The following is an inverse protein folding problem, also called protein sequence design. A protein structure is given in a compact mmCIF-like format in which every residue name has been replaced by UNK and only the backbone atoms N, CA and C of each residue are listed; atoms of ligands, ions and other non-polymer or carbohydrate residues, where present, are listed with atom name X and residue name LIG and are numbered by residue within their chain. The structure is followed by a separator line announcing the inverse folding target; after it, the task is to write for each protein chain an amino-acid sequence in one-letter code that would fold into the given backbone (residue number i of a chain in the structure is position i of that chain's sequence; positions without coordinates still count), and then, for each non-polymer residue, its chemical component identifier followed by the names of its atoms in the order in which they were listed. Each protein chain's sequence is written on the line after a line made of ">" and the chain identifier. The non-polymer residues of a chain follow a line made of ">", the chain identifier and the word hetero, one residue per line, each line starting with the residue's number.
data_IF_236547858736
#
_entry.id   IF_236547858736
#
_cell.length_a   1.000
_cell.length_b   1.000
_cell.length_c   1.000
_cell.angle_alpha   90.00
_cell.angle_beta   90.00
_cell.angle_gamma   90.00
#
_symmetry.space_group_name_H-M   'P 1'
#
loop_
_entity.id
_entity.type
_entity.pdbx_description
1 polymer ?
#
# COMPACT_ATOMS: atom_id res chain seq x y z
N UNK A 1 -17.24 -15.64 -22.99
CA UNK A 1 -17.01 -15.27 -21.48
C UNK A 1 -17.30 -13.77 -21.40
N UNK A 2 -18.28 -12.78 -20.65
CA UNK A 2 -18.55 -11.75 -20.14
C UNK A 2 -16.85 -11.00 -19.97
N UNK A 3 -16.39 -10.36 -20.58
CA UNK A 3 -15.03 -9.00 -20.53
C UNK A 3 -15.75 -7.68 -20.02
N UNK A 4 -15.13 -7.89 -18.88
CA UNK A 4 -16.24 -6.29 -18.05
C UNK A 4 -14.78 -5.55 -18.14
N UNK A 5 -15.26 -3.59 -17.81
CA UNK A 5 -14.28 -3.02 -18.34
C UNK A 5 -13.90 -1.96 -16.98
N UNK A 6 -15.22 -2.07 -16.52
CA UNK A 6 -15.47 -0.97 -15.29
C UNK A 6 -16.61 -1.66 -14.32
N UNK A 7 -17.19 -1.07 -13.66
CA UNK A 7 -18.16 -1.35 -12.89
C UNK A 7 -18.42 -2.59 -11.30
N UNK A 8 -16.64 -2.96 -11.30
CA UNK A 8 -16.40 -4.01 -9.98
C UNK A 8 -17.22 -3.13 -8.77
N UNK A 9 -17.46 -4.56 -7.78
CA UNK A 9 -18.23 -4.12 -6.58
C UNK A 9 -17.09 -3.79 -5.78
N UNK A 10 -16.98 -2.16 -5.16
CA UNK A 10 -16.49 -1.07 -4.48
C UNK A 10 -15.34 -0.86 -5.02
N UNK A 11 -15.59 -0.55 -6.84
CA UNK A 11 -14.82 0.27 -7.10
C UNK A 11 -14.72 1.69 -7.21
N UNK A 12 -13.16 2.32 -6.88
CA UNK A 12 -13.12 4.08 -6.91
C UNK A 12 -12.46 4.00 -7.96
N UNK A 13 -13.03 5.00 -9.35
CA UNK A 13 -12.18 5.76 -10.01
C UNK A 13 -12.35 7.13 -10.14
N UNK A 14 -11.62 7.68 -10.46
CA UNK A 14 -11.45 9.24 -10.75
C UNK A 14 -10.80 9.53 -12.45
N UNK A 15 -11.71 9.59 -13.35
CA UNK A 15 -11.15 10.25 -14.18
C UNK A 15 -10.95 12.12 -14.63
N UNK A 16 -10.29 12.95 -14.73
CA UNK A 16 -10.57 13.84 -14.66
C UNK A 16 -10.76 14.51 -15.76
N UNK A 17 -11.76 15.63 -15.54
CA UNK A 17 -12.13 16.24 -16.94
C UNK A 17 -11.19 16.91 -17.98
N UNK A 18 -11.11 17.05 -19.25
CA UNK A 18 -10.15 17.53 -20.39
C UNK A 18 -9.48 18.77 -19.73
N UNK A 19 -10.78 19.63 -19.17
CA UNK A 19 -10.86 21.23 -18.94
C UNK A 19 -9.70 21.30 -18.04
N UNK A 20 -9.65 20.33 -16.51
CA UNK A 20 -8.66 20.08 -15.36
C UNK A 20 -7.30 19.85 -16.38
N UNK A 21 -7.26 18.63 -17.03
CA UNK A 21 -5.95 18.19 -17.25
C UNK A 21 -5.27 19.23 -18.39
N UNK A 22 -5.90 20.18 -18.83
CA UNK A 22 -5.29 21.35 -19.43
C UNK A 22 -4.96 22.28 -18.53
N UNK A 23 -5.35 22.67 -17.45
CA UNK A 23 -4.91 23.56 -16.27
C UNK A 23 -3.62 22.94 -15.60
N UNK A 24 -3.63 21.26 -15.30
CA UNK A 24 -2.73 21.20 -14.90
C UNK A 24 -1.37 20.87 -16.40
N UNK A 25 -1.31 20.71 -16.95
CA UNK A 25 -0.33 21.02 -18.36
C UNK A 25 -0.12 22.52 -18.81
N UNK A 26 -0.54 23.63 -17.91
CA UNK A 26 0.08 25.04 -17.79
C UNK A 26 0.41 25.31 -16.62
N UNK A 27 0.36 24.70 -15.33
CA UNK A 27 1.24 24.65 -14.12
C UNK A 27 2.42 24.51 -13.66
N UNK A 28 2.98 25.66 -13.83
CA UNK A 28 4.38 25.03 -13.81
C UNK A 28 4.78 24.14 -12.44
N UNK A 29 3.99 24.02 -11.52
CA UNK A 29 4.57 22.89 -10.42
C UNK A 29 3.80 21.52 -11.26
N UNK A 30 2.76 21.55 -11.56
CA UNK A 30 2.21 20.12 -12.14
C UNK A 30 2.87 19.62 -13.51
N UNK A 31 2.92 20.58 -14.09
CA UNK A 31 3.38 20.44 -15.74
C UNK A 31 4.69 18.89 -15.98
N UNK A 32 5.49 18.90 -14.93
CA UNK A 32 6.18 18.00 -15.43
C UNK A 32 5.54 16.88 -15.01
N UNK A 33 4.47 16.59 -13.87
CA UNK A 33 4.17 15.14 -13.90
C UNK A 33 2.94 15.27 -13.16
N UNK A 34 1.63 14.49 -13.57
CA UNK A 34 0.48 14.70 -13.56
C UNK A 34 -0.62 13.58 -13.46
N UNK A 35 -1.82 13.72 -12.91
CA UNK A 35 -2.33 12.26 -12.38
C UNK A 35 -3.47 12.68 -13.91
N UNK A 36 -4.24 11.80 -14.96
CA UNK A 36 -4.89 11.99 -15.61
C UNK A 36 -6.48 11.25 -15.34
N UNK A 37 -6.08 9.87 -14.90
CA UNK A 37 -7.30 8.72 -14.34
C UNK A 37 -6.61 8.48 -13.12
N UNK A 38 -6.99 7.85 -12.22
CA UNK A 38 -6.59 6.80 -11.03
C UNK A 38 -8.04 6.35 -10.46
N UNK A 39 -7.62 4.89 -9.80
CA UNK A 39 -8.59 3.91 -9.31
C UNK A 39 -7.99 2.71 -8.67
N UNK A 40 -8.74 2.21 -7.91
CA UNK A 40 -8.54 1.07 -7.41
C UNK A 40 -10.00 0.11 -8.22
N UNK A 41 -9.81 -1.34 -8.44
CA UNK A 41 -10.74 -1.99 -8.35
C UNK A 41 -10.19 -3.51 -7.53
N UNK A 42 -11.34 -3.82 -6.59
CA UNK A 42 -11.44 -5.16 -5.76
C UNK A 42 -11.74 -6.03 -6.36
N UNK A 43 -11.22 -7.54 -6.24
CA UNK A 43 -11.28 -8.28 -6.77
C UNK A 43 -12.47 -8.47 -8.21
N UNK A 44 -11.45 -7.68 -9.70
CA UNK A 44 -12.42 -7.51 -10.81
C UNK A 44 -12.47 -8.84 -12.01
N UNK A 45 -12.67 -9.36 -11.24
CA UNK A 45 -13.05 -10.68 -11.67
C UNK A 45 -13.73 -10.07 -13.62
N UNK A 46 -13.31 -11.20 -14.33
CA UNK A 46 -12.97 -11.24 -16.01
C UNK A 46 -12.65 -9.42 -16.20
N UNK A 47 -11.82 -9.05 -15.37
CA UNK A 47 -11.58 -7.43 -15.75
C UNK A 47 -10.71 -7.99 -17.36
N UNK A 48 -11.07 -6.40 -18.43
CA UNK A 48 -10.33 -6.69 -19.65
C UNK A 48 -10.33 -5.44 -20.24
N UNK A 49 -9.10 -5.08 -20.40
CA UNK A 49 -9.32 -3.63 -21.53
C UNK A 49 -8.40 -3.94 -22.63
N UNK A 50 -8.94 -3.58 -23.45
CA UNK A 50 -8.07 -3.42 -25.04
C UNK A 50 -8.05 -2.09 -25.71
N UNK A 51 -6.79 -1.31 -25.71
CA UNK A 51 -6.05 0.12 -26.25
C UNK A 51 -5.87 -0.40 -27.52
N UNK A 52 -6.58 -0.70 -28.70
CA UNK A 52 -6.31 -0.94 -29.68
C UNK A 52 -5.71 0.57 -30.02
N UNK A 53 -5.79 1.73 -30.14
CA UNK A 53 -5.25 3.26 -30.76
C UNK A 53 -5.11 3.22 -29.28
N UNK A 54 -3.60 3.82 -29.57
CA UNK A 54 -2.80 4.29 -28.40
C UNK A 54 -3.45 5.65 -28.36
N UNK A 55 -2.86 5.48 -26.77
CA UNK A 55 -3.28 6.94 -25.70
C UNK A 55 -2.18 7.42 -25.45
N UNK A 56 -2.08 9.09 -24.96
CA UNK A 56 -0.97 9.69 -24.61
C UNK A 56 -0.44 9.82 -23.29
N UNK A 57 -1.24 8.75 -22.84
CA UNK A 57 -0.36 8.96 -21.45
C UNK A 57 -0.01 7.15 -21.07
N UNK A 58 0.61 7.29 -19.69
CA UNK A 58 1.51 6.00 -18.95
C UNK A 58 0.86 5.54 -18.27
N UNK A 59 0.74 4.28 -18.45
CA UNK A 59 -0.65 3.74 -17.18
C UNK A 59 0.42 2.57 -16.18
N UNK A 60 -0.15 3.04 -15.30
CA UNK A 60 0.86 2.31 -13.92
C UNK A 60 -0.49 0.97 -13.46
N UNK A 61 0.06 0.08 -13.12
CA UNK A 61 -1.04 -0.90 -12.76
C UNK A 61 0.00 -1.88 -11.40
N UNK A 62 -0.56 -1.66 -10.14
CA UNK A 62 -0.23 -2.46 -9.35
C UNK A 62 -1.27 -3.68 -9.06
N UNK A 63 -0.47 -4.87 -8.95
CA UNK A 63 -1.37 -5.67 -8.47
C UNK A 63 -1.46 -6.54 -6.90
N UNK A 64 -2.41 -6.07 -6.19
CA UNK A 64 -2.29 -6.71 -4.86
C UNK A 64 -3.03 -7.74 -4.25
N UNK A 65 -3.57 -8.18 -5.06
CA UNK A 65 -4.43 -9.68 -4.61
C UNK A 65 -4.46 -10.22 -6.28
N UNK A 66 -4.71 -11.83 -6.64
CA UNK A 66 -4.76 -12.30 -7.38
C UNK A 66 -4.19 -12.01 -8.28
N UNK A 67 -4.26 -12.40 -9.43
CA UNK A 67 -3.12 -12.82 -11.12
C UNK A 67 -4.01 -11.58 -12.28
N UNK A 68 -3.16 -11.72 -12.85
CA UNK A 68 -3.66 -10.52 -14.44
C UNK A 68 -2.87 -10.88 -15.67
N UNK A 69 -2.86 -10.10 -16.48
CA UNK A 69 -2.01 -10.63 -17.77
C UNK A 69 -1.88 -9.02 -18.23
N UNK A 70 -0.71 -9.07 -18.95
CA UNK A 70 -0.67 -8.01 -20.17
C UNK A 70 -0.46 -8.28 -21.38
N UNK A 71 -0.75 -7.27 -22.94
CA UNK A 71 -0.13 -7.88 -24.09
C UNK A 71 0.40 -5.95 -24.54
N UNK A 72 2.01 -6.27 -24.79
CA UNK A 72 2.77 -5.13 -24.71
C UNK A 72 3.58 -5.74 -26.67
N UNK A 73 3.35 -4.68 -27.41
CA UNK A 73 4.29 -5.43 -28.59
C UNK A 73 4.45 -6.53 -28.97
N UNK A 74 2.92 -7.48 -28.63
CA UNK A 74 2.70 -8.83 -29.51
C UNK A 74 3.29 -9.75 -28.04
N UNK A 75 3.90 -8.73 -26.86
CA UNK A 75 4.41 -10.17 -26.14
C UNK A 75 3.12 -10.10 -24.88
N UNK A 76 3.27 -11.01 -24.53
CA UNK A 76 2.01 -11.32 -23.20
C UNK A 76 3.04 -11.50 -22.31
N UNK A 77 2.64 -10.91 -21.10
CA UNK A 77 3.35 -10.78 -20.05
C UNK A 77 2.11 -11.25 -18.64
N UNK A 78 2.83 -12.16 -17.54
CA UNK A 78 2.18 -12.75 -16.49
C UNK A 78 2.44 -11.46 -15.48
N UNK A 79 1.25 -11.30 -15.08
CA UNK A 79 1.62 -10.43 -13.44
C UNK A 79 0.72 -10.79 -11.84
N UNK A 80 1.47 -11.15 -11.17
CA UNK A 80 1.55 -12.11 -9.62
C UNK A 80 1.16 -10.78 -9.00
N UNK A 81 0.65 -11.43 -7.81
CA UNK A 81 0.48 -10.31 -6.58
C UNK A 81 1.85 -9.51 -6.03
N UNK A 82 1.25 -8.59 -5.78
CA UNK A 82 3.07 -8.10 -5.24
C UNK A 82 3.50 -6.83 -6.46
N UNK A 83 3.11 -7.28 -7.49
CA UNK A 83 3.86 -7.06 -9.40
C UNK A 83 3.01 -5.65 -9.31
N UNK A 84 4.25 -4.92 -10.30
CA UNK A 84 3.61 -3.81 -10.74
C UNK A 84 4.11 -3.63 -12.00
N UNK A 85 3.71 -3.04 -13.39
CA UNK A 85 4.56 -2.52 -14.87
C UNK A 85 3.65 -0.87 -14.66
N UNK A 86 4.51 -0.24 -15.99
CA UNK A 86 4.05 0.64 -16.52
C UNK A 86 4.09 0.38 -18.14
N UNK A 87 2.92 0.48 -18.62
CA UNK A 87 2.51 0.54 -19.81
C UNK A 87 3.03 1.94 -20.50
N UNK A 88 3.47 1.78 -21.60
CA UNK A 88 4.28 3.50 -22.32
C UNK A 88 2.75 3.80 -22.97
N UNK A 89 3.15 5.66 -23.28
CA UNK A 89 2.28 6.19 -23.88
C UNK A 89 2.62 5.81 -24.89
N UNK A 90 1.61 6.31 -26.24
CA UNK A 90 1.59 6.01 -27.29
C UNK A 90 1.74 4.42 -28.29
N UNK A 91 1.73 3.77 -27.14
CA UNK A 91 1.76 2.05 -28.09
C UNK A 91 0.74 1.17 -27.35
N UNK A 92 -0.27 0.76 -28.07
CA UNK A 92 -1.35 -0.29 -28.11
C UNK A 92 -1.12 -1.28 -26.93
N UNK A 93 -2.28 -1.36 -26.14
CA UNK A 93 -1.63 -2.51 -25.14
C UNK A 93 -3.18 -2.91 -25.03
N UNK A 94 -3.28 -4.57 -24.32
CA UNK A 94 -4.09 -5.09 -23.67
C UNK A 94 -3.89 -5.29 -22.14
N UNK A 95 -4.59 -4.91 -21.20
CA UNK A 95 -4.54 -5.74 -19.92
C UNK A 95 -5.91 -6.61 -19.69
N UNK A 96 -5.52 -7.74 -18.40
CA UNK A 96 -6.93 -7.83 -17.69
C UNK A 96 -6.70 -8.97 -16.86
N UNK A 97 -7.79 -9.28 -16.36
CA UNK A 97 -7.47 -10.29 -15.09
C UNK A 97 -6.93 -11.55 -15.78
N UNK A 98 -6.38 -12.76 -15.07
CA UNK A 98 -6.14 -14.16 -15.84
C UNK A 98 -8.06 -14.49 -16.01
N UNK A 99 -7.84 -15.48 -16.99
CA UNK A 99 -8.94 -16.27 -17.60
C UNK A 99 -9.37 -17.35 -16.68
N UNK A 100 -10.88 -16.63 -16.23
CA UNK A 100 -11.43 -17.19 -15.38
C UNK A 100 -11.25 -16.67 -13.74
N UNK A 101 -10.38 -16.11 -13.63
CA UNK A 101 -9.76 -15.25 -12.40
C UNK A 101 -10.14 -13.84 -11.93
N UNK A 102 -9.69 -13.63 -11.13
CA UNK A 102 -9.81 -12.28 -10.75
C UNK A 102 -8.37 -11.57 -10.08
N UNK A 103 -8.25 -10.08 -10.14
CA UNK A 103 -7.02 -9.44 -9.51
C UNK A 103 -8.02 -8.40 -9.15
N UNK A 104 -6.83 -7.59 -7.62
CA UNK A 104 -7.16 -6.47 -7.10
C UNK A 104 -5.99 -5.44 -7.46
N UNK A 105 -6.04 -4.63 -7.85
CA UNK A 105 -5.43 -3.45 -8.70
C UNK A 105 -5.64 -2.11 -8.14
N UNK A 106 -4.20 -1.41 -8.09
CA UNK A 106 -4.44 0.06 -7.89
C UNK A 106 -3.85 0.43 -9.71
N UNK A 107 -4.35 1.78 -9.81
CA UNK A 107 -4.04 1.65 -11.22
C UNK A 107 -4.10 3.37 -11.02
N UNK A 108 -2.79 3.73 -12.05
CA UNK A 108 -3.03 5.15 -12.06
C UNK A 108 -2.84 5.58 -13.82
N UNK A 109 -3.17 6.47 -14.95
CA UNK A 109 -2.62 6.69 -15.71
C UNK A 109 -1.84 8.27 -15.57
N UNK A 110 -0.77 8.79 -15.78
CA UNK A 110 0.13 10.12 -15.96
C UNK A 110 0.66 10.29 -17.19
N UNK A 111 0.67 11.72 -17.05
CA UNK A 111 1.35 12.50 -18.30
C UNK A 111 2.67 13.75 -17.49
N UNK A 112 3.54 14.41 -18.55
CA UNK A 112 4.30 14.86 -18.09
C UNK A 112 5.78 14.70 -18.52
N UNK A 113 6.32 15.60 -18.49
CA UNK A 113 8.20 15.29 -19.19
C UNK A 113 9.10 14.55 -18.36
N UNK A 114 8.55 14.29 -17.11
CA UNK A 114 9.24 13.35 -16.18
C UNK A 114 8.37 12.07 -16.47
N UNK A 115 7.64 11.62 -16.89
CA UNK A 115 6.63 10.35 -17.20
C UNK A 115 7.49 9.71 -17.46
N UNK A 116 7.98 9.58 -18.52
CA UNK A 116 8.88 8.75 -19.24
C UNK A 116 10.27 8.31 -18.19
N UNK A 117 10.78 9.23 -17.30
CA UNK A 117 11.42 8.61 -16.80
C UNK A 117 11.48 7.80 -15.56
N UNK A 118 10.47 8.01 -15.08
CA UNK A 118 9.78 6.94 -14.52
C UNK A 118 9.22 5.79 -14.99
N UNK A 119 8.51 5.59 -16.18
CA UNK A 119 8.35 4.86 -16.89
C UNK A 119 9.49 3.69 -16.92
N UNK A 120 10.68 4.43 -17.40
CA UNK A 120 11.85 3.94 -18.20
C UNK A 120 12.61 2.23 -17.55
N UNK A 121 12.14 0.92 -18.28
CA UNK A 121 12.46 -0.26 -17.83
C UNK A 121 11.81 -0.92 -16.87
N UNK A 122 10.52 0.02 -16.70
CA UNK A 122 8.83 -0.54 -16.12
C UNK A 122 8.04 -0.95 -16.86
N UNK A 123 8.65 -1.49 -17.87
CA UNK A 123 7.46 -1.93 -18.95
C UNK A 123 7.35 -3.85 -19.02
N UNK A 124 8.21 -4.75 -18.18
CA UNK A 124 8.07 -5.36 -17.88
C UNK A 124 7.52 -5.65 -16.17
N UNK A 125 6.95 -6.87 -15.55
CA UNK A 125 6.50 -7.12 -14.41
C UNK A 125 7.82 -6.68 -13.49
N UNK A 126 7.55 -5.78 -12.65
CA UNK A 126 8.35 -5.73 -11.60
C UNK A 126 8.30 -6.31 -10.21
N UNK A 127 8.74 -6.67 -9.39
CA UNK A 127 8.56 -7.11 -7.94
C UNK A 127 8.68 -6.49 -7.24
N UNK A 128 7.46 -6.20 -6.45
CA UNK A 128 7.70 -5.44 -4.83
C UNK A 128 7.99 -6.50 -4.04
N UNK A 129 8.98 -6.38 -3.73
CA UNK A 129 9.47 -7.78 -2.42
C UNK A 129 8.56 -7.82 -0.96
N UNK A 130 7.65 -8.30 -0.96
CA UNK A 130 6.70 -8.47 0.60
C UNK A 130 7.71 -8.06 1.66
N UNK A 131 9.06 -8.68 1.68
CA UNK A 131 9.58 -8.03 2.97
C UNK A 131 9.42 -7.23 3.57
N UNK A 132 8.89 -6.67 4.95
CA UNK A 132 8.38 -5.68 5.87
C UNK A 132 9.20 -3.98 5.30
N UNK A 133 10.27 -4.34 5.28
CA UNK A 133 11.37 -3.26 4.69
C UNK A 133 10.87 -2.75 2.65
N UNK A 134 10.16 -3.37 2.59
CA UNK A 134 8.97 -2.76 1.31
C UNK A 134 8.21 -1.90 1.42
N UNK A 135 7.75 -1.14 2.63
CA UNK A 135 6.60 -0.22 2.82
C UNK A 135 5.51 -0.33 1.58
N UNK A 136 5.04 -1.51 1.50
CA UNK A 136 3.87 -1.75 0.91
C UNK A 136 2.73 -0.98 1.51
N UNK A 137 2.14 -0.84 2.59
CA UNK A 137 1.05 0.24 2.80
C UNK A 137 1.69 1.62 3.24
N UNK A 138 2.58 1.82 3.31
CA UNK A 138 3.25 3.65 2.97
C UNK A 138 2.51 3.76 1.04
N UNK A 139 3.06 2.92 0.49
CA UNK A 139 2.93 2.72 -1.22
C UNK A 139 1.06 3.20 -1.26
N UNK A 140 0.84 2.00 -0.70
CA UNK A 140 -1.11 1.75 -0.69
C UNK A 140 -1.31 3.56 -0.05
N UNK A 141 -0.98 3.87 0.99
CA UNK A 141 -1.60 5.23 1.64
C UNK A 141 -1.11 6.46 0.73
N UNK A 142 0.05 6.47 0.39
CA UNK A 142 0.20 7.76 -0.69
C UNK A 142 -0.95 7.77 -1.80
N UNK A 143 -0.83 6.62 -2.41
CA UNK A 143 -2.10 6.54 -3.31
C UNK A 143 -3.26 6.55 -2.96
N UNK A 144 -3.68 6.33 -2.01
CA UNK A 144 -4.86 6.56 -1.27
C UNK A 144 -5.22 7.71 -1.11
N UNK A 145 -4.00 8.93 -0.49
CA UNK A 145 -4.24 10.12 -0.24
C UNK A 145 -4.27 10.93 -2.22
N UNK A 146 -3.88 10.42 -3.24
CA UNK A 146 -4.20 11.02 -4.40
C UNK A 146 -5.67 10.53 -4.56
N UNK A 147 -5.58 9.58 -4.35
CA UNK A 147 -7.54 9.33 -4.96
C UNK A 147 -8.19 10.46 -4.41
N UNK A 148 -8.10 10.14 -2.81
CA UNK A 148 -9.18 10.66 -2.16
C UNK A 148 -8.56 12.77 -2.30
N UNK A 149 -7.51 13.42 -2.44
CA UNK A 149 -7.26 14.87 -2.91
C UNK A 149 -7.99 15.05 -4.25
N UNK A 150 -8.04 13.87 -4.84
CA UNK A 150 -8.46 14.39 -6.25
C UNK A 150 -10.20 13.83 -6.69
N UNK A 151 -10.95 13.40 -5.50
CA UNK A 151 -11.99 13.27 -5.36
C UNK A 151 -12.92 14.72 -4.95
N UNK A 152 -14.09 14.94 -5.74
CA UNK A 152 -15.08 16.26 -5.74
C UNK A 152 -15.69 15.72 -5.49
N UNK A 153 -16.44 16.05 -4.65
CA UNK A 153 -18.23 15.60 -3.91
C UNK A 153 -18.96 16.07 -5.04
N UNK A 154 -20.04 16.07 -5.43
CA UNK A 154 -20.65 16.51 -6.64
C UNK A 154 -21.63 18.29 -6.47
N UNK A 155 -21.18 18.36 -4.96
CA UNK A 155 -21.76 19.65 -4.51
C UNK A 155 -20.33 20.62 -4.78
N UNK A 156 -19.70 20.43 -5.00
CA UNK A 156 -18.53 21.70 -4.89
C UNK A 156 -18.02 22.02 -6.28
N UNK A 157 -17.26 23.09 -6.15
CA UNK A 157 -17.15 24.03 -7.48
C UNK A 157 -16.14 23.24 -8.40
N UNK A 158 -15.50 21.75 -7.94
CA UNK A 158 -14.12 21.67 -9.36
C UNK A 158 -13.39 21.39 -8.35
N UNK A 159 -12.02 20.82 -8.96
CA UNK A 159 -10.62 20.12 -8.13
C UNK A 159 -10.02 21.71 -8.27
N UNK A 160 -10.02 21.94 -6.92
CA UNK A 160 -8.72 23.12 -6.94
C UNK A 160 -7.48 23.15 -7.20
N UNK A 161 -6.85 23.87 -8.14
CA UNK A 161 -5.53 24.26 -8.34
C UNK A 161 -4.53 23.90 -7.16
N UNK A 162 -4.47 23.92 -5.90
CA UNK A 162 -3.72 23.31 -4.30
C UNK A 162 -3.93 21.92 -4.60
N UNK A 163 -4.83 21.15 -5.10
CA UNK A 163 -5.36 20.09 -4.78
C UNK A 163 -4.96 19.43 -5.82
N UNK A 164 -4.40 19.98 -7.09
CA UNK A 164 -3.95 19.24 -8.05
C UNK A 164 -2.18 19.20 -8.02
N UNK A 165 -2.03 20.76 -7.53
CA UNK A 165 -0.30 20.41 -7.15
C UNK A 165 0.08 19.33 -5.80
N UNK A 166 -0.52 19.40 -5.35
CA UNK A 166 -0.87 18.36 -4.18
C UNK A 166 -0.40 16.94 -4.18
N UNK A 167 -1.13 16.93 -5.29
CA UNK A 167 -1.49 15.03 -5.91
C UNK A 167 -0.40 14.89 -6.62
N UNK A 168 -0.07 16.10 -7.60
CA UNK A 168 1.16 15.64 -8.24
C UNK A 168 2.45 16.03 -7.35
N UNK A 169 2.74 16.29 -6.27
CA UNK A 169 3.92 16.21 -5.42
C UNK A 169 3.48 14.62 -5.21
N UNK A 170 2.85 14.20 -4.64
CA UNK A 170 2.48 12.72 -4.31
C UNK A 170 2.56 12.09 -5.26
N UNK A 171 1.99 12.04 -6.60
CA UNK A 171 2.65 10.96 -7.75
C UNK A 171 4.61 10.81 -7.91
N UNK A 172 4.60 11.92 -7.83
CA UNK A 172 6.07 12.27 -7.49
C UNK A 172 7.02 11.28 -6.55
N UNK A 173 6.06 11.20 -5.50
CA UNK A 173 6.39 10.71 -4.39
C UNK A 173 6.30 8.90 -4.22
N UNK A 174 4.86 8.32 -5.24
CA UNK A 174 4.63 7.50 -5.25
C UNK A 174 5.48 6.68 -6.37
N UNK A 175 5.52 7.10 -7.13
CA UNK A 175 6.03 6.95 -8.68
C UNK A 175 7.56 6.55 -8.02
N UNK A 176 8.29 7.62 -7.50
CA UNK A 176 9.71 7.36 -6.86
C UNK A 176 9.90 6.18 -6.20
N UNK A 177 8.77 5.94 -5.19
CA UNK A 177 8.98 4.75 -4.23
C UNK A 177 8.62 3.89 -4.70
N UNK A 178 8.61 3.49 -6.15
CA UNK A 178 7.98 2.01 -7.47
C UNK A 178 9.35 2.09 -7.90
N UNK A 179 10.15 3.39 -8.56
CA UNK A 179 10.87 3.20 -9.19
C UNK A 179 12.62 3.03 -8.24
N UNK A 180 12.53 3.63 -7.27
CA UNK A 180 13.85 3.50 -6.45
C UNK A 180 13.63 2.35 -5.11
N UNK A 181 13.40 1.27 -5.61
CA UNK A 181 12.77 -0.08 -4.57
C UNK A 181 13.91 0.31 -3.76
N UNK A 182 15.03 0.36 -4.03
CA UNK A 182 16.89 -0.15 -3.17
C UNK A 182 16.46 1.46 -2.14
N UNK A 183 16.29 2.66 -2.66
CA UNK A 183 16.07 3.65 -1.65
C UNK A 183 15.39 3.32 -0.94
N UNK A 184 14.36 3.12 -0.95
CA UNK A 184 13.31 2.40 -0.50
C UNK A 184 13.37 1.91 0.60
N UNK A 185 14.17 1.03 0.32
CA UNK A 185 14.41 -0.17 1.70
C UNK A 185 15.63 0.05 2.08
N UNK A 186 16.46 1.24 2.44
CA UNK A 186 17.63 1.72 3.19
C UNK A 186 16.76 1.82 4.83
N UNK A 187 16.66 0.73 5.94
CA UNK A 187 16.48 1.20 6.66
C UNK A 187 17.35 2.15 7.10
N UNK A 188 17.14 3.27 7.32
CA UNK A 188 18.10 4.19 8.08
C UNK A 188 18.88 2.94 9.38
N UNK A 189 20.28 3.24 9.41
CA UNK A 189 21.05 2.71 10.38
C UNK A 189 20.69 3.52 11.88
N UNK A 190 19.63 2.90 12.57
CA UNK A 190 19.33 3.24 13.78
C UNK A 190 20.62 3.46 14.68
N UNK A 191 20.95 4.14 14.56
CA UNK A 191 22.28 3.74 15.67
C UNK A 191 22.65 2.34 16.25
N UNK A 192 23.03 1.65 15.59
CA UNK A 192 23.97 0.61 16.13
C UNK A 192 23.25 -0.68 17.06
N UNK A 193 22.15 -0.22 17.19
CA UNK A 193 21.29 -1.07 17.92
C UNK A 193 20.32 -1.93 17.24
N UNK A 194 20.51 -3.09 16.88
CA UNK A 194 20.00 -3.91 16.35
C UNK A 194 18.87 -4.18 16.79
N UNK A 195 18.91 -3.88 18.43
CA UNK A 195 17.47 -4.71 19.10
C UNK A 195 16.32 -3.01 19.19
N UNK A 196 16.77 -1.95 19.28
CA UNK A 196 16.05 -0.87 18.86
C UNK A 196 15.43 -0.71 17.58
N UNK A 197 16.15 -1.49 16.64
CA UNK A 197 15.15 -1.19 15.09
C UNK A 197 14.26 -2.37 15.35
N UNK A 198 14.74 -3.41 15.87
CA UNK A 198 13.26 -4.51 16.12
C UNK A 198 12.52 -3.83 16.54
N UNK A 199 12.51 -3.35 17.57
CA UNK A 199 11.41 -2.96 18.69
C UNK A 199 10.48 -1.48 17.68
N UNK A 200 11.77 -0.73 17.16
CA UNK A 200 10.63 0.51 16.45
C UNK A 200 9.84 -0.44 15.21
N UNK A 201 10.76 -1.25 14.52
CA UNK A 201 9.89 -2.26 13.20
C UNK A 201 8.48 -2.67 13.85
N UNK A 202 8.54 -2.96 14.94
CA UNK A 202 7.29 -4.03 15.84
C UNK A 202 6.54 -2.57 16.22
N UNK A 203 6.96 -1.88 16.34
CA UNK A 203 5.92 -0.22 16.86
C UNK A 203 5.08 0.02 15.56
N UNK A 204 6.01 0.27 14.48
CA UNK A 204 4.97 0.12 13.00
C UNK A 204 4.26 -0.58 13.07
N UNK A 205 4.29 -1.39 13.27
CA UNK A 205 3.63 -2.67 12.57
C UNK A 205 2.80 -3.35 13.57
N UNK A 206 2.42 -2.74 14.44
CA UNK A 206 1.58 -3.14 15.82
C UNK A 206 0.03 -3.63 15.55
N UNK A 207 -0.83 -3.33 14.33
CA UNK A 207 -1.51 -3.23 13.74
C UNK A 207 -1.29 -4.72 12.85
N UNK A 208 -0.45 -5.02 12.74
CA UNK A 208 0.03 -6.13 11.57
C UNK A 208 0.09 -7.42 12.09
N UNK A 209 -0.02 -8.45 11.61
CA UNK A 209 0.22 -9.80 11.88
C UNK A 209 1.96 -9.95 11.45
N UNK A 210 2.82 -9.74 12.04
CA UNK A 210 4.23 -10.09 11.98
C UNK A 210 5.00 -11.28 12.06
N UNK A 211 5.51 -12.01 11.58
CA UNK A 211 5.92 -13.09 12.06
C UNK A 211 7.21 -13.09 12.57
N UNK A 212 8.28 -14.22 13.20
CA UNK A 212 9.57 -14.16 13.50
C UNK A 212 10.88 -13.30 12.61
N UNK A 213 10.24 -14.34 11.58
CA UNK A 213 10.29 -14.31 10.11
C UNK A 213 10.84 -12.39 9.31
N UNK A 214 9.91 -11.92 9.43
CA UNK A 214 9.80 -10.91 9.28
C UNK A 214 10.57 -9.73 9.94
N UNK A 215 10.92 -9.63 10.96
CA UNK A 215 11.69 -9.45 12.22
C UNK A 215 13.19 -9.73 11.84
N UNK A 216 13.29 -10.69 11.37
CA UNK A 216 14.48 -10.84 10.98
C UNK A 216 14.94 -10.48 9.51
N UNK A 217 14.41 -10.78 8.80
CA UNK A 217 14.06 -10.16 7.26
C UNK A 217 14.56 -8.52 7.82
N UNK A 218 13.63 -7.93 8.65
CA UNK A 218 14.21 -6.60 8.59
C UNK A 218 15.44 -6.64 9.24
N UNK A 219 15.92 -6.58 10.32
CA UNK A 219 17.04 -6.14 10.85
C UNK A 219 18.62 -6.99 10.50
N UNK A 220 17.94 -8.32 9.39
CA UNK A 220 19.47 -8.85 8.58
C UNK A 220 20.07 -9.82 9.49
N UNK A 221 19.97 -10.50 10.36
CA UNK A 221 20.18 -11.16 11.32
C UNK A 221 19.81 -12.66 11.59
N UNK A 222 20.44 -13.58 11.78
CA UNK A 222 20.30 -15.40 11.97
C UNK A 222 19.37 -14.87 13.25
N UNK A 223 18.46 -15.66 13.23
CA UNK A 223 17.39 -16.19 14.01
C UNK A 223 17.98 -16.51 15.87
N UNK A 224 19.16 -17.08 16.01
CA UNK A 224 19.47 -17.45 17.16
C UNK A 224 20.40 -16.76 17.76
N UNK A 225 20.97 -15.80 17.28
CA UNK A 225 22.02 -14.50 17.12
C UNK A 225 20.85 -13.45 17.22
N UNK A 226 20.06 -13.06 16.88
CA UNK A 226 18.87 -12.53 17.59
C UNK A 226 18.40 -12.39 18.77
N UNK A 227 17.72 -13.47 18.41
CA UNK A 227 17.07 -13.65 19.79
C UNK A 227 17.20 -13.88 21.17
N UNK A 228 18.78 -13.99 20.89
CA UNK A 228 19.55 -13.51 21.91
C UNK A 228 20.01 -12.52 22.94
N UNK A 229 20.52 -11.99 21.53
CA UNK A 229 20.79 -10.17 21.86
C UNK A 229 19.65 -9.84 22.15
N UNK A 230 18.11 -9.67 21.60
CA UNK A 230 16.87 -9.28 21.91
C UNK A 230 16.61 -9.31 23.24
N UNK A 231 16.82 -10.94 23.34
CA UNK A 231 16.67 -11.40 24.88
C UNK A 231 17.29 -10.53 26.08
N UNK A 232 18.21 -10.80 25.58
CA UNK A 232 19.18 -10.28 26.57
C UNK A 232 19.26 -8.30 26.96
N UNK A 233 19.19 -8.15 26.09
CA UNK A 233 18.51 -6.59 26.25
C UNK A 233 17.45 -6.28 26.97
N UNK A 234 16.31 -6.96 26.44
CA UNK A 234 14.74 -6.32 26.89
C UNK A 234 14.23 -7.32 27.55
N UNK A 235 15.39 -8.57 28.28
CA UNK A 235 14.69 -8.97 29.22
C UNK A 235 13.79 -10.09 28.85
N UNK A 236 13.35 -10.08 27.58
CA UNK A 236 12.00 -11.03 26.88
C UNK A 236 12.15 -11.52 25.41
N UNK A 237 11.47 -12.33 25.03
CA UNK A 237 11.73 -12.64 23.47
C UNK A 237 11.15 -12.25 22.80
N UNK A 238 11.21 -11.64 21.17
CA UNK A 238 11.01 -10.69 20.36
C UNK A 238 9.26 -11.29 20.23
N UNK A 239 8.69 -12.18 20.07
CA UNK A 239 7.28 -12.26 20.08
C UNK A 239 6.27 -12.15 21.78
N UNK A 240 6.96 -12.44 22.44
CA UNK A 240 6.84 -11.71 24.04
C UNK A 240 6.70 -10.42 24.01
N UNK A 241 7.69 -9.67 23.43
CA UNK A 241 7.58 -8.34 23.27
C UNK A 241 6.74 -7.56 22.59
N UNK A 242 6.62 -8.37 21.67
CA UNK A 242 5.54 -7.56 20.37
C UNK A 242 4.23 -7.70 20.95
N UNK A 243 3.56 -9.14 21.71
CA UNK A 243 2.85 -8.61 22.48
C UNK A 243 2.67 -8.14 23.31
N UNK A 244 3.45 -7.79 24.24
CA UNK A 244 3.51 -6.90 25.13
C UNK A 244 2.99 -5.48 24.40
N UNK A 245 3.69 -5.22 23.65
CA UNK A 245 3.38 -3.78 22.98
C UNK A 245 1.79 -3.36 22.23
N UNK A 246 1.47 -4.61 21.81
CA UNK A 246 -0.23 -5.25 21.15
C UNK A 246 -1.33 -4.70 22.28
N UNK A 247 -0.41 -5.29 23.77
CA UNK A 247 -1.82 -4.91 24.75
C UNK A 247 -1.49 -3.75 25.31
N UNK A 248 -0.60 -2.81 25.35
CA UNK A 248 0.09 -1.81 26.13
C UNK A 248 -0.80 -0.56 25.22
N UNK A 249 -1.17 -1.24 23.81
CA UNK A 249 -1.59 -0.06 22.93
C UNK A 249 -2.87 -0.25 22.96
N UNK A 250 -3.84 -1.91 23.33
CA UNK A 250 -4.90 -2.14 23.61
C UNK A 250 -5.65 -1.38 24.96
N UNK A 251 -4.60 -1.01 25.84
CA UNK A 251 -4.78 -0.68 27.14
C UNK A 251 -5.25 1.19 26.77
N UNK A 252 -4.21 1.66 26.01
CA UNK A 252 -4.55 2.96 25.36
C UNK A 252 -6.13 3.35 24.64
N UNK A 253 -6.46 2.09 23.87
CA UNK A 253 -7.30 2.35 22.97
C UNK A 253 -8.43 1.99 23.95
N UNK A 254 -8.40 0.91 24.82
CA UNK A 254 -9.79 0.76 25.85
C UNK A 254 -10.27 1.88 26.91
N UNK A 255 -9.12 2.59 27.53
CA UNK A 255 -9.18 4.04 28.05
C UNK A 255 -9.50 5.47 27.07
N UNK A 256 -9.14 5.37 26.35
CA UNK A 256 -9.29 6.61 25.36
C UNK A 256 -10.65 6.72 24.57
N UNK A 257 -11.01 5.47 24.18
CA UNK A 257 -11.87 5.58 23.04
C UNK A 257 -12.99 4.23 23.39
N UNK A 258 -14.26 4.73 22.64
CA UNK A 258 -15.45 3.67 22.68
C UNK A 258 -15.53 2.48 21.95
N UNK A 259 -14.36 2.44 21.33
CA UNK A 259 -14.56 0.92 20.05
C UNK A 259 -14.51 -0.37 21.01
N UNK A 260 -15.27 -0.68 19.98
CA UNK A 260 -15.88 -2.22 20.61
C UNK A 260 -14.89 -3.25 20.89
N UNK A 261 -14.81 -4.33 21.18
CA UNK A 261 -13.96 -5.40 21.53
C UNK A 261 -13.48 -5.85 20.00
N UNK A 262 -14.00 -6.46 19.31
CA UNK A 262 -13.79 -6.59 17.42
C UNK A 262 -12.87 -5.35 17.21
N UNK A 263 -13.27 -4.07 17.63
CA UNK A 263 -12.31 -2.95 16.24
C UNK A 263 -10.99 -3.05 17.15
N UNK A 264 -10.88 -3.26 18.50
CA UNK A 264 -9.32 -3.19 19.41
C UNK A 264 -8.77 -4.33 18.49
N UNK A 265 -9.25 -4.69 18.60
CA UNK A 265 -8.55 -6.37 18.26
C UNK A 265 -8.16 -6.28 16.70
N UNK A 266 -9.64 -6.06 16.11
CA UNK A 266 -8.09 -5.47 14.33
C UNK A 266 -7.40 -4.57 14.36
N UNK A 267 -7.41 -3.08 15.23
CA UNK A 267 -6.31 -2.12 15.24
C UNK A 267 -5.33 -2.97 15.70
N UNK A 268 -5.03 -3.52 16.65
CA UNK A 268 -4.03 -4.55 17.24
C UNK A 268 -3.65 -5.59 16.42
N UNK A 269 -4.07 -6.17 15.10
CA UNK A 269 -4.28 -7.16 14.05
C UNK A 269 -4.19 -8.62 15.17
N UNK A 270 -5.04 -8.54 16.14
CA UNK A 270 -5.08 -9.95 16.31
C UNK A 270 -6.92 -10.42 15.82
N UNK A 271 -7.22 -11.33 15.40
CA UNK A 271 -7.97 -11.12 14.86
C UNK A 271 -9.43 -11.88 15.47
N UNK A 272 -8.61 -13.19 16.38
CA UNK A 272 -9.30 -14.24 17.60
C UNK A 272 -9.55 -13.22 18.28
N UNK A 273 -10.87 -12.80 19.10
CA UNK A 273 -11.24 -12.00 20.47
C UNK A 273 -10.68 -13.02 21.84
N UNK A 274 -11.24 -14.10 21.80
CA UNK A 274 -10.85 -15.35 22.88
C UNK A 274 -9.46 -15.35 23.15
N UNK A 275 -8.73 -15.44 21.64
CA UNK A 275 -6.85 -15.49 21.94
C UNK A 275 -6.73 -13.88 22.48
N UNK A 276 -6.97 -13.27 21.96
CA UNK A 276 -6.42 -11.41 22.85
C UNK A 276 -7.20 -11.39 24.42
N UNK A 277 -8.60 -11.21 24.82
CA UNK A 277 -8.86 -11.81 26.21
C UNK A 277 -8.16 -12.59 27.21
N UNK A 278 -7.40 -13.93 26.99
CA UNK A 278 -6.86 -14.56 27.50
C UNK A 278 -5.16 -13.64 27.26
N UNK A 279 -5.31 -13.38 26.29
CA UNK A 279 -3.30 -13.04 26.22
C UNK A 279 -3.51 -11.43 27.27
N UNK A 280 -4.27 -10.75 27.40
CA UNK A 280 -4.80 -9.42 27.84
C UNK A 280 -5.00 -9.72 29.02
N UNK A 281 -5.52 -10.36 29.63
CA UNK A 281 -6.08 -11.08 31.08
C UNK A 281 -4.11 -11.51 31.47
N UNK A 282 -3.70 -12.38 31.13
CA UNK A 282 -2.43 -12.97 31.60
C UNK A 282 -1.26 -11.49 31.56
N UNK A 283 -1.43 -10.70 30.93
CA UNK A 283 -0.64 -9.28 31.00
C UNK A 283 -1.29 -8.98 32.45
N UNK A 284 -2.13 -8.10 32.38
CA UNK A 284 -3.04 -7.23 33.58
C UNK A 284 -3.49 -8.06 34.34
N UNK A 285 -3.96 -9.18 34.17
CA UNK A 285 -4.40 -9.96 35.92
C UNK A 285 -6.15 -9.62 35.50
N UNK A 286 -6.71 -9.06 34.95
CA UNK A 286 -8.03 -8.71 34.34
C UNK A 286 -8.16 -8.35 32.96
N UNK A 287 -9.73 -9.18 33.06
CA UNK A 287 -10.16 -9.02 31.48
C UNK A 287 -10.11 -8.01 30.45
N UNK A 288 -9.75 -7.33 29.30
CA UNK A 288 -9.98 -6.22 28.92
C UNK A 288 -11.52 -5.14 28.96
N UNK A 289 -12.74 -5.71 29.76
CA UNK A 289 -13.58 -5.33 29.83
C UNK A 289 -13.51 -4.67 31.25
N UNK A 290 -12.91 -5.52 32.14
CA UNK A 290 -12.86 -4.70 33.48
C UNK A 290 -11.89 -3.67 33.34
N UNK A 291 -11.40 -3.61 32.63
CA UNK A 291 -9.65 -2.94 32.80
C UNK A 291 -10.59 -1.45 31.94
N UNK A 292 -11.32 -1.41 30.81
CA UNK A 292 -11.96 -0.26 30.38
C UNK A 292 -13.09 0.21 31.73
N UNK A 293 -13.68 -0.45 32.34
CA UNK A 293 -14.56 -0.10 33.87
C UNK A 293 -13.88 0.41 34.19
N UNK A 294 -12.24 0.86 34.91
CA UNK A 294 -11.61 1.32 35.82
C UNK A 294 -10.94 2.34 35.37
N UNK A 295 -11.73 3.54 34.14
CA UNK A 295 -11.69 5.02 34.40
C UNK A 295 -11.88 5.69 35.74
#
# INVERSE_FOLDING_TARGET
>A
MIRQKDGFQGERQIVLPPVIVEMERKDPLVSSLYVTDIGYYPNATNHYRARKQPIDQYVLIYCVEGSGFYVLNDKEYQVEKNQFFILPANIPHIYGAKEGGSWTIYWVHFCGEHAAIYAEGMQTPQNINVAINSRIRDRINIFEEILSTLYVDESDSGVDIEALRYASSLLHHFLASMRFLGQFRKSIPVSGNIVEAAIHFMEENIGNRITLQDVLDYVGYSQSHFSSLFKKQTGQSPFAYFNQLKIDYACTLLKETDLKMNQICYKIGIEDPFYFSRLFSKAKGMSPTEYRQRK
#
